data_IF_083724334445
#
_entry.id   IF_083724334445
#
_cell.length_a   1.000
_cell.length_b   1.000
_cell.length_c   1.000
_cell.angle_alpha   90.00
_cell.angle_beta   90.00
_cell.angle_gamma   90.00
#
_symmetry.space_group_name_H-M   'P 1'
#
loop_
_entity.id
_entity.type
_entity.pdbx_description
1 polymer ?
#
# COMPACT_ATOMS: atom_id res chain seq x y z
N UNK A 1 8.32 -0.50 19.25
CA UNK A 1 8.33 0.23 17.46
C UNK A 1 8.45 1.74 17.61
N UNK A 2 8.94 2.45 16.68
CA UNK A 2 9.24 3.60 16.65
C UNK A 2 7.59 4.90 16.55
N UNK A 3 7.95 5.86 16.71
CA UNK A 3 6.81 6.79 16.56
C UNK A 3 6.04 7.28 15.20
N UNK A 4 4.79 7.06 14.50
CA UNK A 4 4.38 7.09 13.19
C UNK A 4 5.01 8.64 12.77
N UNK A 5 5.37 9.65 13.26
CA UNK A 5 5.82 10.56 13.17
C UNK A 5 7.35 10.69 12.40
N UNK A 6 7.85 10.45 13.66
CA UNK A 6 9.80 10.08 13.16
C UNK A 6 9.83 8.90 12.29
N UNK A 7 8.84 8.34 11.90
CA UNK A 7 8.58 7.47 10.37
C UNK A 7 8.44 8.29 9.48
N UNK A 8 7.36 9.24 9.62
CA UNK A 8 7.16 10.12 8.61
C UNK A 8 8.23 11.50 7.99
N UNK A 9 9.27 11.84 8.89
CA UNK A 9 10.42 12.37 8.78
C UNK A 9 11.42 11.41 8.30
N UNK A 10 11.80 10.51 8.89
CA UNK A 10 12.78 9.80 8.08
C UNK A 10 12.53 9.67 6.74
N UNK A 11 11.06 9.36 6.17
CA UNK A 11 10.77 9.17 4.86
C UNK A 11 10.97 10.37 4.03
N UNK A 12 10.38 11.09 4.70
CA UNK A 12 10.84 13.00 4.15
C UNK A 12 11.94 12.98 3.55
N UNK A 13 12.85 13.08 4.44
CA UNK A 13 14.61 13.16 4.56
C UNK A 13 14.87 11.77 3.49
N UNK A 14 14.78 10.90 3.22
CA UNK A 14 14.91 9.52 1.83
C UNK A 14 14.46 10.04 0.39
N UNK A 15 12.90 10.77 1.15
CA UNK A 15 12.56 11.38 -0.12
C UNK A 15 13.54 11.90 -0.80
N UNK A 16 13.71 12.93 -0.42
CA UNK A 16 14.66 14.07 -0.76
C UNK A 16 15.78 13.87 -1.23
N UNK A 17 16.67 12.84 -0.11
CA UNK A 17 17.81 12.21 -0.92
C UNK A 17 17.68 11.60 -1.84
N UNK A 18 16.68 11.30 -2.13
CA UNK A 18 16.54 10.16 -3.37
C UNK A 18 15.61 10.58 -4.27
N UNK A 19 15.60 12.01 -4.49
CA UNK A 19 14.78 12.48 -5.54
C UNK A 19 14.40 12.25 -6.79
N UNK A 20 15.57 12.16 -7.70
CA UNK A 20 15.85 11.99 -8.74
C UNK A 20 15.29 10.47 -8.88
N UNK A 21 15.06 9.06 -8.56
CA UNK A 21 14.66 8.13 -8.54
C UNK A 21 12.82 8.21 -8.13
N UNK A 22 12.46 8.89 -6.98
CA UNK A 22 11.35 9.00 -6.87
C UNK A 22 10.41 9.84 -7.49
N UNK A 23 10.99 10.78 -8.30
CA UNK A 23 10.36 11.26 -9.76
C UNK A 23 10.53 10.44 -10.87
N UNK A 24 11.57 9.48 -11.06
CA UNK A 24 11.53 9.29 -12.31
C UNK A 24 10.44 8.01 -12.37
N UNK A 25 10.31 6.96 -11.35
CA UNK A 25 8.88 6.16 -10.78
C UNK A 25 7.93 6.36 -10.97
N UNK A 26 7.78 7.48 -10.59
CA UNK A 26 6.42 7.76 -10.34
C UNK A 26 5.66 8.62 -11.70
N UNK A 27 6.83 9.05 -11.84
CA UNK A 27 6.63 10.06 -13.40
C UNK A 27 5.78 8.82 -14.41
N UNK A 28 6.85 7.85 -15.09
CA UNK A 28 6.27 6.56 -15.20
C UNK A 28 5.16 6.08 -15.59
N UNK A 29 5.13 6.12 -13.89
CA UNK A 29 3.61 5.01 -13.62
C UNK A 29 2.56 5.80 -13.44
N UNK A 30 2.68 7.04 -13.44
CA UNK A 30 1.97 7.95 -13.53
C UNK A 30 1.52 8.44 -15.17
N UNK A 31 2.18 7.70 -16.23
CA UNK A 31 2.28 8.08 -17.52
C UNK A 31 0.79 7.01 -17.71
N UNK A 32 0.91 6.06 -17.00
CA UNK A 32 -0.12 5.02 -17.55
C UNK A 32 -1.40 5.15 -16.93
N UNK A 33 -1.57 6.38 -15.52
CA UNK A 33 -2.57 6.28 -14.45
C UNK A 33 -3.59 7.57 -15.13
N UNK A 34 -2.87 8.35 -15.86
CA UNK A 34 -3.48 9.44 -16.03
C UNK A 34 -4.18 9.31 -17.17
N UNK A 35 -4.02 8.44 -17.93
CA UNK A 35 -4.95 8.50 -19.55
C UNK A 35 -5.88 7.46 -19.08
N UNK A 36 -5.54 6.59 -18.44
CA UNK A 36 -6.84 5.69 -17.48
C UNK A 36 -7.82 5.94 -16.95
N UNK A 37 -7.31 6.89 -15.94
CA UNK A 37 -8.58 7.82 -15.16
C UNK A 37 -9.02 8.71 -15.99
N UNK A 38 -8.61 9.77 -16.94
CA UNK A 38 -8.99 10.82 -18.33
C UNK A 38 -10.03 10.39 -19.13
N UNK A 39 -9.35 9.22 -19.88
CA UNK A 39 -10.60 8.81 -21.07
C UNK A 39 -10.86 7.75 -20.96
N UNK A 40 -10.97 7.12 -20.04
CA UNK A 40 -11.41 5.66 -19.67
C UNK A 40 -13.39 6.21 -18.89
N UNK A 41 -13.96 4.78 -19.40
CA UNK A 41 -15.44 5.57 -18.51
C UNK A 41 -14.98 4.63 -17.18
N UNK A 42 -15.93 5.05 -16.03
CA UNK A 42 -15.28 4.77 -14.92
C UNK A 42 -15.53 2.91 -14.56
N UNK A 43 -16.42 2.47 -15.19
CA UNK A 43 -16.63 0.86 -15.54
C UNK A 43 -14.91 0.46 -16.25
N UNK A 44 -14.73 1.07 -17.34
CA UNK A 44 -13.36 0.17 -17.68
C UNK A 44 -12.20 0.84 -17.19
N UNK A 45 -12.52 1.66 -16.07
CA UNK A 45 -11.00 1.96 -15.31
C UNK A 45 -10.85 1.24 -14.18
N UNK A 46 -12.01 1.04 -13.69
CA UNK A 46 -12.44 -0.27 -12.54
C UNK A 46 -11.34 -1.47 -12.94
N UNK A 47 -11.49 -2.37 -14.38
CA UNK A 47 -11.52 -3.21 -14.69
C UNK A 47 -9.88 -3.71 -15.34
N UNK A 48 -9.22 -1.89 -15.82
CA UNK A 48 -8.05 -1.81 -16.65
C UNK A 48 -6.77 -1.59 -15.37
N UNK A 49 -7.58 -0.79 -14.44
CA UNK A 49 -6.44 -0.55 -13.41
C UNK A 49 -5.98 -1.39 -12.60
N UNK A 50 -6.92 -2.33 -12.48
CA UNK A 50 -6.10 -4.07 -11.47
C UNK A 50 -5.04 -4.56 -12.36
N UNK A 51 -5.06 -4.65 -14.05
CA UNK A 51 -4.62 -5.59 -14.89
C UNK A 51 -3.25 -5.00 -15.13
N UNK A 52 -2.91 -3.51 -15.64
CA UNK A 52 -2.24 -2.73 -16.05
C UNK A 52 -1.70 -2.09 -15.01
N UNK A 53 -2.09 -0.88 -13.76
CA UNK A 53 -1.55 -0.06 -12.81
C UNK A 53 -1.26 -0.73 -11.82
N UNK A 54 -2.14 -1.83 -11.13
CA UNK A 54 -1.64 -2.24 -9.66
C UNK A 54 0.12 -3.10 -9.70
N UNK A 55 -0.23 -3.73 -10.89
CA UNK A 55 1.24 -4.64 -11.46
C UNK A 55 2.36 -3.77 -11.58
N UNK A 56 2.36 -2.47 -12.16
CA UNK A 56 3.25 -1.50 -11.55
C UNK A 56 3.85 -0.64 -10.97
N UNK A 57 2.74 -0.19 -10.02
CA UNK A 57 2.54 0.36 -8.59
C UNK A 57 3.57 -0.98 -7.92
N UNK A 58 3.02 -2.26 -7.82
CA UNK A 58 4.01 -3.19 -7.38
C UNK A 58 5.06 -3.19 -7.58
N UNK A 59 5.70 -3.28 -8.81
CA UNK A 59 7.00 -3.07 -9.58
C UNK A 59 7.99 -1.76 -8.92
N UNK A 60 6.72 -0.54 -8.95
CA UNK A 60 7.45 0.42 -8.00
C UNK A 60 7.67 0.19 -6.12
N UNK A 61 6.84 -0.38 -5.93
CA UNK A 61 6.99 -0.82 -4.48
C UNK A 61 8.52 -1.76 -4.32
N UNK A 62 8.71 -2.68 -5.36
CA UNK A 62 9.86 -3.66 -5.45
C UNK A 62 11.38 -2.76 -5.33
N UNK A 63 11.08 -2.36 -6.22
CA UNK A 63 12.20 -1.28 -6.84
C UNK A 63 12.64 -0.49 -5.11
N UNK A 64 11.96 0.20 -4.45
CA UNK A 64 12.13 1.06 -2.81
C UNK A 64 12.94 -0.05 -1.88
N UNK A 65 11.78 -1.12 -2.39
CA UNK A 65 12.29 -1.78 -1.01
C UNK A 65 13.80 -2.82 -1.50
N UNK A 66 13.98 -3.14 -2.94
CA UNK A 66 15.81 -3.64 -2.76
C UNK A 66 16.15 -2.53 -2.47
N UNK A 67 16.07 -1.27 -2.71
CA UNK A 67 17.31 -0.31 -2.52
C UNK A 67 17.38 0.08 -1.27
N UNK A 68 15.83 -0.06 -0.13
CA UNK A 68 16.19 0.16 0.95
C UNK A 68 17.03 -0.88 1.85
N UNK A 69 16.91 -2.05 1.22
CA UNK A 69 17.36 -3.47 1.54
C UNK A 69 19.44 -3.74 1.32
N UNK A 70 19.58 -2.71 0.95
CA UNK A 70 21.11 -2.41 0.77
C UNK A 70 21.70 -3.40 -0.52
N UNK A 71 20.66 -4.39 -1.29
CA UNK A 71 21.13 -4.65 -2.47
C UNK A 71 21.77 -3.98 -3.65
N UNK A 72 23.42 -3.76 -3.48
CA UNK A 72 23.71 -3.14 -4.39
C UNK A 72 23.30 -2.50 -6.05
N UNK A 73 23.79 -1.43 -6.47
CA UNK A 73 23.06 -1.02 -7.64
C UNK A 73 22.61 -1.87 -8.87
N UNK A 74 21.45 -2.41 -8.94
CA UNK A 74 20.66 -3.16 -9.90
C UNK A 74 20.07 -2.27 -10.90
N UNK A 75 19.76 -2.42 -12.29
CA UNK A 75 19.66 -1.84 -13.18
C UNK A 75 17.65 -1.54 -12.67
N UNK A 76 17.54 -0.23 -12.42
CA UNK A 76 16.56 -0.23 -11.37
C UNK A 76 14.90 -0.40 -12.55
N UNK A 77 15.31 -0.12 -13.90
CA UNK A 77 14.24 -0.68 -14.97
C UNK A 77 13.72 -2.56 -14.69
N UNK A 78 15.17 -2.87 -14.62
CA UNK A 78 14.77 -4.77 -14.69
C UNK A 78 14.10 -4.95 -13.22
N UNK A 79 14.66 -4.00 -12.37
CA UNK A 79 14.10 -4.64 -10.78
C UNK A 79 12.81 -4.32 -10.63
N UNK A 80 12.17 -2.96 -11.20
CA UNK A 80 10.75 -2.38 -11.63
C UNK A 80 10.02 -3.69 -12.66
N UNK A 81 10.26 -4.31 -13.59
CA UNK A 81 9.86 -5.31 -14.80
C UNK A 81 9.71 -6.79 -14.07
N UNK A 82 11.00 -6.66 -13.45
CA UNK A 82 10.77 -8.27 -12.41
C UNK A 82 9.85 -8.05 -11.30
N UNK A 83 10.05 -7.07 -10.18
CA UNK A 83 8.63 -7.04 -9.78
C UNK A 83 7.57 -7.19 -10.28
N UNK A 84 7.09 -6.25 -11.14
CA UNK A 84 6.21 -6.40 -12.01
C UNK A 84 5.67 -7.73 -12.91
N UNK A 85 6.51 -8.53 -13.03
CA UNK A 85 6.30 -9.81 -13.72
C UNK A 85 6.09 -10.93 -12.43
N UNK A 86 7.07 -10.70 -11.34
CA UNK A 86 7.03 -12.00 -10.12
C UNK A 86 5.62 -11.33 -9.12
N UNK A 87 5.43 -10.42 -8.92
CA UNK A 87 3.95 -10.01 -8.63
C UNK A 87 2.58 -9.60 -9.18
N UNK A 88 2.77 -9.62 -10.35
CA UNK A 88 2.03 -9.48 -11.11
C UNK A 88 0.41 -10.24 -10.86
N UNK A 89 0.77 -11.16 -10.49
CA UNK A 89 -1.04 -12.61 -9.85
C UNK A 89 -1.34 -11.79 -8.54
N UNK A 90 -0.46 -11.55 -7.59
CA UNK A 90 -0.42 -10.88 -6.20
C UNK A 90 -1.15 -9.41 -6.60
N UNK A 91 -0.62 -8.61 -7.35
CA UNK A 91 -0.91 -7.05 -7.28
C UNK A 91 -2.87 -7.13 -8.50
N UNK A 92 -2.55 -8.12 -9.12
CA UNK A 92 -4.08 -8.53 -9.61
C UNK A 92 -5.19 -8.43 -8.65
N UNK A 93 -4.72 -9.49 -8.14
CA UNK A 93 -6.10 -10.02 -7.00
C UNK A 93 -6.27 -8.80 -5.90
N UNK A 94 -4.99 -8.19 -5.46
CA UNK A 94 -5.28 -6.43 -4.72
C UNK A 94 -6.13 -5.96 -5.47
N UNK A 95 -5.85 -5.51 -6.70
CA UNK A 95 -6.47 -4.72 -7.89
C UNK A 95 -7.83 -4.65 -7.61
N UNK A 96 -8.02 -5.75 -8.00
CA UNK A 96 -9.46 -6.40 -8.37
C UNK A 96 -10.69 -6.21 -6.60
N UNK A 97 -9.71 -6.97 -5.52
CA UNK A 97 -10.14 -6.47 -4.74
C UNK A 97 -10.64 -4.95 -4.06
N UNK A 98 -9.67 -4.31 -4.46
CA UNK A 98 -10.00 -2.48 -4.69
C UNK A 98 -10.99 -1.99 -5.37
N UNK A 99 -10.81 -2.73 -6.69
CA UNK A 99 -11.84 -1.95 -7.08
C UNK A 99 -13.11 -2.42 -7.38
N UNK A 100 -13.38 -3.62 -6.38
CA UNK A 100 -14.87 -4.41 -5.92
C UNK A 100 -14.90 -3.72 -4.97
N UNK A 101 -14.19 -3.32 -4.48
CA UNK A 101 -14.48 -2.20 -2.81
C UNK A 101 -15.37 -0.77 -3.30
N UNK A 102 -14.56 0.26 -4.27
CA UNK A 102 -14.60 0.78 -5.26
C UNK A 102 -15.63 0.90 -5.50
N UNK A 103 -16.34 -0.23 -6.47
CA UNK A 103 -17.50 -0.14 -7.00
C UNK A 103 -18.51 -0.48 -6.18
N UNK A 104 -18.13 -0.97 -4.87
CA UNK A 104 -19.68 -1.42 -3.60
C UNK A 104 -20.15 0.35 -3.00
N UNK A 105 -18.83 1.20 -2.74
CA UNK A 105 -18.98 2.36 -2.55
C UNK A 105 -19.85 2.90 -3.54
N UNK A 106 -19.62 2.80 -5.14
CA UNK A 106 -20.15 3.91 -5.55
C UNK A 106 -21.59 3.32 -5.94
N UNK A 107 -21.86 1.92 -5.77
CA UNK A 107 -22.95 1.44 -5.63
C UNK A 107 -24.11 1.91 -5.07
N UNK A 108 -23.59 2.08 -3.60
CA UNK A 108 -24.21 2.02 -2.23
C UNK A 108 -24.47 3.48 -2.52
N UNK A 109 -23.74 4.54 -2.44
CA UNK A 109 -23.68 6.12 -2.73
C UNK A 109 -24.57 5.95 -3.70
N UNK A 110 -24.79 5.51 -4.90
CA UNK A 110 -25.35 5.94 -6.44
C UNK A 110 -26.98 5.38 -5.43
N UNK A 111 -27.05 3.91 -4.95
CA UNK A 111 -28.59 3.55 -4.74
C UNK A 111 -28.89 3.80 -3.28
N UNK A 112 -28.28 3.97 -2.53
CA UNK A 112 -28.93 4.26 -0.96
C UNK A 112 -28.49 6.20 -0.77
N UNK A 113 -28.09 6.67 -1.13
CA UNK A 113 -28.12 8.17 -1.10
C UNK A 113 -28.76 8.82 -1.61
N UNK A 114 -29.81 8.25 -3.12
CA UNK A 114 -30.64 8.99 -3.83
C UNK A 114 -31.83 8.83 -3.27
N UNK A 115 -32.02 8.28 -2.11
CA UNK A 115 -33.42 7.73 -1.33
C UNK A 115 -33.70 8.88 -0.04
N UNK A 116 -34.58 9.16 0.23
CA UNK A 116 -35.14 9.69 1.27
C UNK A 116 -35.81 8.56 2.34
N UNK A 117 -34.95 9.17 3.62
CA UNK A 117 -35.37 8.13 4.68
C UNK A 117 -33.77 7.60 5.61
N UNK A 118 -34.18 8.30 7.01
CA UNK A 118 -32.89 7.58 7.74
C UNK A 118 -32.56 6.45 7.56
N UNK A 119 -32.95 5.25 7.14
CA UNK A 119 -32.57 3.94 7.08
C UNK A 119 -31.82 3.51 6.21
N UNK A 120 -31.85 4.47 4.90
CA UNK A 120 -31.18 3.98 3.63
C UNK A 120 -29.81 4.96 3.56
N UNK A 121 -30.42 5.88 4.50
CA UNK A 121 -28.66 6.49 5.42
C UNK A 121 -27.90 5.90 6.11
N UNK A 122 -28.76 5.20 6.90
CA UNK A 122 -28.08 4.50 7.65
C UNK A 122 -26.85 3.26 7.32
N UNK A 123 -27.70 2.44 6.23
CA UNK A 123 -27.29 1.67 5.67
C UNK A 123 -25.93 2.17 4.66
N UNK A 124 -26.15 2.97 4.29
CA UNK A 124 -25.12 3.82 3.84
C UNK A 124 -23.92 4.18 4.11
N UNK A 125 -23.78 4.64 5.42
CA UNK A 125 -22.84 5.00 6.13
C UNK A 125 -21.78 3.40 6.73
N UNK A 126 -23.10 2.94 7.62
CA UNK A 126 -22.41 1.72 7.57
C UNK A 126 -21.50 0.74 6.70
N UNK A 127 -22.16 0.47 5.22
CA UNK A 127 -21.68 0.09 4.32
C UNK A 127 -19.80 0.94 3.43
N UNK A 128 -19.74 2.17 3.81
CA UNK A 128 -18.79 2.60 3.75
C UNK A 128 -17.96 2.68 4.80
N UNK A 129 -18.16 2.47 6.24
CA UNK A 129 -17.56 2.53 7.14
C UNK A 129 -16.70 0.81 7.22
N UNK A 130 -17.39 0.10 6.44
CA UNK A 130 -17.13 -1.59 6.15
C UNK A 130 -15.99 -1.45 4.97
N UNK A 131 -15.89 -0.82 4.09
CA UNK A 131 -15.08 -0.56 3.31
C UNK A 131 -14.05 -0.02 3.23
N UNK A 132 -14.31 1.16 4.14
CA UNK A 132 -12.80 1.93 4.30
C UNK A 132 -12.16 1.43 5.84
N UNK A 133 -12.76 0.51 6.47
CA UNK A 133 -12.12 -0.66 7.36
C UNK A 133 -11.52 -1.51 6.73
N UNK A 134 -12.22 -2.09 5.29
CA UNK A 134 -11.70 -3.17 4.59
C UNK A 134 -10.01 -2.57 3.96
N UNK A 135 -10.09 -1.21 3.97
CA UNK A 135 -9.17 -0.58 2.66
C UNK A 135 -8.25 -0.57 4.07
N UNK A 136 -8.43 -0.03 4.93
CA UNK A 136 -7.50 -0.02 6.66
C UNK A 136 -6.81 -1.10 6.25
N UNK A 137 -7.47 -1.93 6.57
CA UNK A 137 -6.98 -3.68 6.61
C UNK A 137 -5.59 -4.17 5.70
N UNK A 138 -6.02 -3.69 4.51
CA UNK A 138 -4.71 -4.46 3.53
C UNK A 138 -3.88 -3.18 3.22
N UNK A 139 -3.43 -2.16 3.71
CA UNK A 139 -2.52 -1.32 4.08
C UNK A 139 -1.18 -1.70 4.04
N UNK A 140 -0.88 -2.95 4.36
CA UNK A 140 0.43 -3.77 4.70
C UNK A 140 0.12 -4.69 3.46
N UNK A 141 -0.72 -5.17 2.71
CA UNK A 141 -0.82 -6.32 2.18
C UNK A 141 0.24 -6.47 1.05
N UNK A 142 0.85 -5.28 0.18
CA UNK A 142 1.81 -5.55 -0.54
C UNK A 142 3.10 -5.60 -0.55
N UNK A 143 3.68 -4.63 0.94
CA UNK A 143 5.02 -4.52 1.33
C UNK A 143 4.84 -6.08 2.27
N UNK A 144 3.89 -6.75 2.75
CA UNK A 144 4.48 -8.15 3.21
C UNK A 144 5.00 -8.96 2.22
N UNK A 145 3.94 -8.60 0.85
CA UNK A 145 4.12 -9.59 -0.39
C UNK A 145 5.53 -9.29 -0.66
N UNK A 146 6.06 -8.09 -0.55
CA UNK A 146 7.70 -8.18 -1.03
C UNK A 146 8.58 -8.21 0.24
N UNK A 147 8.34 -7.78 1.91
CA UNK A 147 9.28 -7.74 2.81
C UNK A 147 9.57 -9.18 3.25
N UNK A 148 8.57 -10.02 3.26
CA UNK A 148 8.27 -11.65 3.92
C UNK A 148 8.27 -12.60 2.65
N UNK A 149 8.07 -12.33 1.88
CA UNK A 149 7.80 -12.84 0.67
C UNK A 149 6.67 -13.85 0.36
N UNK A 150 5.43 -13.18 1.46
CA UNK A 150 4.47 -14.31 1.43
C UNK A 150 3.45 -14.29 0.13
N UNK A 151 2.47 -15.21 -0.09
CA UNK A 151 1.75 -15.04 -1.18
C UNK A 151 0.40 -14.59 -0.40
N UNK A 152 0.02 -13.72 -1.56
CA UNK A 152 -1.36 -12.50 -1.20
C UNK A 152 -2.36 -13.09 -0.63
N UNK A 153 -2.55 -14.62 -0.43
CA UNK A 153 -3.85 -14.89 0.43
C UNK A 153 -2.91 -14.53 1.91
N UNK A 154 -2.12 -14.96 2.07
CA UNK A 154 -1.59 -14.90 3.34
C UNK A 154 -1.17 -14.14 3.84
N UNK A 155 -0.53 -12.68 3.12
CA UNK A 155 -0.28 -11.01 3.49
C UNK A 155 -1.62 -10.89 3.20
N UNK A 156 -2.67 -10.93 2.79
CA UNK A 156 -4.46 -9.97 3.32
C UNK A 156 -4.13 -10.43 4.75
N UNK A 157 -4.38 -12.09 4.87
CA UNK A 157 -4.67 -12.68 6.25
C UNK A 157 -3.91 -11.71 7.47
N UNK A 158 -2.41 -11.47 7.06
CA UNK A 158 -1.71 -11.10 8.30
C UNK A 158 -1.86 -9.68 8.19
N UNK A 159 -2.03 -9.06 6.98
CA UNK A 159 -2.11 -7.50 6.99
C UNK A 159 -3.40 -7.19 8.03
N UNK A 160 -4.51 -7.83 8.12
CA UNK A 160 -5.75 -8.29 9.14
C UNK A 160 -5.41 -8.37 10.56
N UNK A 161 -4.55 -9.12 10.64
CA UNK A 161 -3.85 -9.85 12.05
C UNK A 161 -3.37 -8.28 12.37
N UNK A 162 -2.03 -8.03 11.93
CA UNK A 162 -1.16 -6.59 11.82
C UNK A 162 -2.32 -5.52 12.52
N UNK A 163 -3.38 -4.97 12.00
CA UNK A 163 -4.88 -4.12 11.56
C UNK A 163 -5.00 -4.58 13.41
N UNK A 164 -5.41 -5.55 13.43
CA UNK A 164 -6.23 -6.17 15.42
C UNK A 164 -4.81 -5.73 15.87
N UNK A 165 -3.81 -6.36 15.76
CA UNK A 165 -2.85 -5.98 16.94
C UNK A 165 -2.42 -4.88 17.09
N UNK A 166 -2.41 -4.07 16.37
CA UNK A 166 -1.60 -2.41 16.17
C UNK A 166 -2.52 -1.44 15.24
N UNK A 167 -4.18 -1.23 15.53
CA UNK A 167 -5.17 -0.93 15.29
C UNK A 167 -5.28 1.12 14.91
N UNK A 168 -4.35 1.19 16.01
CA UNK A 168 -4.39 2.63 16.29
C UNK A 168 -3.28 3.45 15.33
N UNK A 169 -1.98 2.82 15.32
CA UNK A 169 -0.75 2.38 14.10
C UNK A 169 -1.26 2.42 13.21
N UNK A 170 -2.23 1.69 12.24
CA UNK A 170 -2.76 1.15 10.94
C UNK A 170 -3.26 2.28 10.68
N UNK A 171 -4.42 2.71 11.71
CA UNK A 171 -5.61 3.40 11.04
C UNK A 171 -4.48 5.17 10.91
N UNK A 172 -4.10 5.35 12.01
CA UNK A 172 -2.72 6.30 11.59
C UNK A 172 -2.20 6.68 10.29
N UNK A 173 -1.62 5.60 10.25
CA UNK A 173 -0.47 5.60 8.43
C UNK A 173 -1.56 5.69 7.62
N UNK A 174 -2.61 4.75 7.30
CA UNK A 174 -3.35 5.26 6.48
C UNK A 174 -4.04 6.65 6.14
N UNK A 175 -4.41 7.44 7.38
CA UNK A 175 -4.77 8.48 7.61
C UNK A 175 -3.43 9.34 6.84
N UNK A 176 -2.33 9.67 7.32
CA UNK A 176 -1.08 10.07 7.31
C UNK A 176 -0.75 9.83 5.54
N UNK A 177 -1.42 8.59 5.27
CA UNK A 177 -1.15 8.53 3.26
C UNK A 177 -2.39 9.41 2.58
N UNK A 178 -3.36 9.41 3.34
CA UNK A 178 -5.07 9.78 2.85
C UNK A 178 -4.21 11.80 2.80
N UNK A 179 -3.95 11.65 3.77
CA UNK A 179 -3.59 13.92 4.00
C UNK A 179 -2.40 13.61 2.91
N UNK A 180 -1.11 12.80 2.96
CA UNK A 180 -0.46 12.82 1.61
C UNK A 180 -0.98 13.02 -0.01
N UNK A 181 -2.11 11.97 0.04
CA UNK A 181 -2.10 12.07 -1.07
C UNK A 181 -3.44 13.16 -1.42
N UNK A 182 -4.02 14.03 -0.74
CA UNK A 182 -4.58 14.86 -0.70
C UNK A 182 -4.06 15.99 -1.04
N UNK A 183 -2.75 16.42 -0.19
CA UNK A 183 -2.03 17.40 -0.42
C UNK A 183 -1.15 16.97 -1.74
N UNK A 184 -0.57 16.03 -2.25
CA UNK A 184 -0.26 16.13 -3.77
C UNK A 184 -1.33 16.12 -4.93
N UNK A 185 -2.27 15.69 -4.58
CA UNK A 185 -4.00 15.42 -5.43
C UNK A 185 -3.95 16.98 -5.70
N UNK A 186 -3.78 18.01 -5.05
CA UNK A 186 -3.91 19.61 -4.88
C UNK A 186 -2.95 19.93 -6.03
N UNK A 187 -2.12 19.29 -5.84
CA UNK A 187 -0.56 19.69 -7.37
C UNK A 187 -0.96 19.05 -8.03
N UNK A 188 -1.23 18.71 -9.26
CA UNK A 188 -1.78 17.80 -10.52
C UNK A 188 0.36 17.79 -10.71
N UNK A 189 1.04 18.26 -10.98
CA UNK A 189 2.60 18.28 -10.61
C UNK A 189 3.37 17.58 -9.35
N UNK A 190 2.86 17.74 -8.48
CA UNK A 190 3.13 17.09 -7.23
C UNK A 190 2.80 15.64 -6.98
N UNK A 191 1.73 15.53 -7.56
CA UNK A 191 1.12 14.12 -7.64
C UNK A 191 1.91 13.13 -8.73
N UNK A 192 1.63 13.60 -9.79
CA UNK A 192 2.61 12.78 -11.21
C UNK A 192 3.84 12.65 -10.20
N UNK A 193 4.63 12.97 -9.89
CA UNK A 193 6.33 12.93 -9.77
C UNK A 193 6.15 12.89 -8.54
N UNK A 194 5.63 12.52 -7.56
CA UNK A 194 6.31 12.25 -6.40
C UNK A 194 5.45 11.20 -5.81
N UNK A 195 3.85 10.76 -5.89
CA UNK A 195 2.93 9.90 -5.22
C UNK A 195 3.65 8.70 -5.11
N UNK A 196 3.89 7.69 -6.46
CA UNK A 196 4.14 6.49 -6.09
C UNK A 196 5.49 5.84 -5.58
N UNK A 197 6.42 6.60 -6.00
CA UNK A 197 7.94 6.89 -5.29
C UNK A 197 7.59 7.05 -3.94
N UNK A 198 7.13 7.82 -3.36
CA UNK A 198 6.71 8.73 -1.83
C UNK A 198 5.81 7.24 -0.70
N UNK A 199 4.75 6.59 -1.84
CA UNK A 199 4.40 5.58 -1.03
C UNK A 199 5.20 4.45 -0.89
N UNK A 200 5.88 4.17 -1.81
CA UNK A 200 6.87 2.91 -1.53
C UNK A 200 8.12 3.16 -0.51
N UNK A 201 8.47 4.62 0.01
CA UNK A 201 9.38 4.33 0.32
C UNK A 201 8.81 4.50 2.46
N UNK A 202 7.44 5.13 2.26
CA UNK A 202 6.32 5.05 3.36
C UNK A 202 5.88 3.96 3.73
N UNK A 203 5.44 3.05 2.88
CA UNK A 203 4.90 1.70 3.40
C UNK A 203 5.95 0.95 3.57
N UNK A 204 7.14 1.24 2.95
CA UNK A 204 8.09 0.17 3.69
C UNK A 204 8.85 0.26 4.75
N UNK A 205 8.80 1.54 5.46
CA UNK A 205 8.98 1.93 6.52
C UNK A 205 8.11 1.68 7.95
N UNK A 206 6.92 2.14 7.52
CA UNK A 206 5.67 2.15 8.31
C UNK A 206 5.27 0.49 8.31
N UNK A 207 5.77 -0.73 7.34
CA UNK A 207 5.49 -2.13 7.33
C UNK A 207 6.50 -2.64 8.20
N UNK A 208 8.29 -2.13 8.19
CA UNK A 208 9.10 -2.72 8.35
C UNK A 208 8.85 -2.67 10.02
N UNK A 209 8.87 -1.29 10.37
CA UNK A 209 8.48 -1.10 11.93
C UNK A 209 7.57 -1.64 12.67
N UNK A 210 7.18 -2.51 11.98
CA UNK A 210 5.86 -3.77 12.88
C UNK A 210 6.25 -5.03 12.42
N UNK A 211 7.23 -4.65 11.43
CA UNK A 211 7.60 -6.76 11.25
C UNK A 211 8.78 -6.47 12.73
N UNK A 212 9.67 -5.67 12.39
CA UNK A 212 10.99 -5.57 13.31
C UNK A 212 10.53 -5.93 15.17
N UNK A 213 9.44 -5.22 15.12
CA UNK A 213 8.71 -5.74 16.56
C UNK A 213 7.84 -7.12 16.71
N UNK A 214 7.65 -7.41 15.69
CA UNK A 214 7.11 -9.22 16.00
C UNK A 214 8.42 -10.18 16.16
N UNK A 215 9.58 -9.40 15.48
CA UNK A 215 10.59 -10.60 15.48
C UNK A 215 11.84 -10.45 16.66
N UNK A 216 11.69 -8.98 17.15
CA UNK A 216 11.87 -8.54 18.70
C UNK A 216 11.40 -9.63 20.01
N UNK A 217 10.39 -9.62 20.47
CA UNK A 217 9.35 -10.29 21.28
C UNK A 217 9.54 -11.88 20.88
N UNK A 218 10.10 -12.17 19.67
CA UNK A 218 9.44 -13.92 19.36
C UNK A 218 11.50 -14.16 19.72
N UNK A 219 12.18 -13.42 19.44
CA UNK A 219 13.68 -13.74 19.75
C UNK A 219 13.61 -14.03 21.13
N UNK A 220 13.00 -13.04 22.16
CA UNK A 220 13.12 -12.61 24.33
C UNK A 220 12.41 -13.80 24.43
N UNK A 221 10.75 -14.05 23.96
CA UNK A 221 10.84 -15.64 23.99
C UNK A 221 11.35 -16.83 24.50
N UNK A 222 12.25 -17.05 23.39
CA UNK A 222 13.28 -18.06 23.34
C UNK A 222 14.62 -18.08 24.13
N UNK A 223 15.01 -16.80 24.54
CA UNK A 223 15.93 -16.62 25.18
C UNK A 223 15.30 -16.75 26.61
N UNK A 224 14.38 -16.72 27.04
CA UNK A 224 13.26 -16.69 28.38
C UNK A 224 13.14 -18.68 28.55
N UNK A 225 12.52 -19.12 27.40
CA UNK A 225 12.91 -20.55 27.50
C UNK A 225 13.53 -21.25 27.31
N UNK A 226 15.15 -20.60 27.45
CA UNK A 226 16.74 -21.47 27.61
C UNK A 226 16.84 -22.34 26.12
N UNK A 227 15.92 -22.27 25.18
CA UNK A 227 16.09 -23.10 24.10
C UNK A 227 16.98 -22.28 22.95
N UNK A 228 18.23 -22.62 23.41
CA UNK A 228 19.28 -22.22 22.34
C UNK A 228 19.61 -23.20 20.90
N UNK A 229 19.19 -22.68 19.44
CA UNK A 229 19.17 -23.17 18.53
C UNK A 229 20.38 -23.65 18.41
N UNK A 230 20.41 -24.97 17.91
CA UNK A 230 21.36 -25.87 17.69
C UNK A 230 22.17 -26.17 16.40
N UNK A 231 22.75 -25.17 16.01
CA UNK A 231 23.61 -24.45 14.71
C UNK A 231 23.90 -25.57 13.89
N UNK A 232 23.05 -26.33 12.79
CA UNK A 232 24.00 -27.26 12.38
C UNK A 232 23.77 -26.97 10.39
#
# INVERSE_FOLDING_TARGET
MRKLSEVLVKTGAEIYREIIPVALYSVISSLILIPAVLLLPITAALIIIPFIYMPLFLGVLNVFHHKMERKSRRNGLKDLLAGMRRGYFPAVIMGLFVSLLVFILWSTWWYYGGKEGMFYTIIAVFQTYFVIMAFISQFHTFQLVLQKEMGIFKAMGESVKLLLRHPGYTVGAFFQTVCLTVLLALTAVGFLVLFNGMMGIYMYKVTANLIEEEEEPAADEWSEKGMTPSVK
#
